data_IF_603890646279
#
_entry.id   IF_603890646279
#
_cell.length_a   1.000
_cell.length_b   1.000
_cell.length_c   1.000
_cell.angle_alpha   90.00
_cell.angle_beta   90.00
_cell.angle_gamma   90.00
#
_symmetry.space_group_name_H-M   'P 1'
#
loop_
_entity.id
_entity.type
_entity.pdbx_description
1 polymer ?
#
# COMPACT_ATOMS: atom_id res chain seq x y z
N UNK A 1 -2.48 18.53 -0.21
CA UNK A 1 -1.17 17.91 0.87
C UNK A 1 -0.10 18.74 1.11
N UNK A 2 0.42 19.10 0.14
CA UNK A 2 2.22 19.82 0.52
C UNK A 2 1.93 20.52 1.72
N UNK A 3 1.37 21.68 2.26
CA UNK A 3 1.43 22.20 3.35
C UNK A 3 0.95 21.36 4.53
N UNK A 4 -0.07 20.36 4.47
CA UNK A 4 0.03 19.10 5.26
C UNK A 4 0.71 18.22 5.64
N UNK A 5 1.86 18.13 4.84
CA UNK A 5 1.93 16.72 4.73
C UNK A 5 3.70 17.76 5.23
N UNK A 6 3.75 19.20 5.32
CA UNK A 6 5.16 19.92 5.85
C UNK A 6 4.27 20.28 7.58
N UNK A 7 3.10 20.04 7.61
CA UNK A 7 2.90 20.46 9.42
C UNK A 7 3.01 19.35 10.14
N UNK A 8 3.33 18.05 9.94
CA UNK A 8 3.19 16.87 9.90
C UNK A 8 4.76 16.68 10.61
N UNK A 9 5.72 17.74 10.09
CA UNK A 9 7.49 17.49 9.57
C UNK A 9 7.88 16.74 11.49
N UNK A 10 7.46 17.47 12.42
CA UNK A 10 7.28 17.11 13.80
C UNK A 10 7.61 15.52 14.41
N UNK A 11 6.63 15.06 13.62
CA UNK A 11 6.32 13.15 13.46
C UNK A 11 6.86 12.52 12.70
N UNK A 12 7.17 13.33 11.73
CA UNK A 12 8.24 12.57 10.80
C UNK A 12 9.03 11.50 11.32
N UNK A 13 9.70 11.45 12.29
CA UNK A 13 10.82 10.21 12.87
C UNK A 13 9.99 9.16 13.54
N UNK A 14 8.89 9.64 14.00
CA UNK A 14 7.70 8.69 14.53
C UNK A 14 7.00 7.74 13.09
N UNK A 15 6.56 8.74 12.08
CA UNK A 15 6.36 7.79 11.18
C UNK A 15 6.79 6.85 10.57
N UNK A 16 8.25 7.75 10.27
CA UNK A 16 9.20 6.29 9.48
C UNK A 16 9.40 5.57 9.85
N UNK A 17 9.69 5.40 11.55
CA UNK A 17 9.75 3.89 12.35
C UNK A 17 8.70 3.00 11.72
N UNK A 18 7.66 3.66 11.85
CA UNK A 18 6.58 2.70 11.63
C UNK A 18 6.03 2.01 10.52
N UNK A 19 6.45 2.94 9.61
CA UNK A 19 6.05 2.31 8.09
C UNK A 19 6.80 2.17 7.24
N UNK A 20 8.38 2.91 7.30
CA UNK A 20 9.41 3.15 6.56
C UNK A 20 9.33 4.41 5.32
N UNK A 21 8.87 4.96 5.52
CA UNK A 21 8.13 6.18 4.41
C UNK A 21 8.26 7.61 5.11
N UNK A 22 9.03 8.50 4.45
CA UNK A 22 8.91 9.95 5.04
C UNK A 22 7.14 10.28 4.70
N UNK A 23 6.62 11.35 5.43
CA UNK A 23 5.85 11.82 5.11
C UNK A 23 5.69 12.29 3.59
N UNK A 24 4.99 12.31 2.37
CA UNK A 24 5.26 12.82 0.91
C UNK A 24 3.74 12.80 0.74
N UNK A 25 3.30 13.97 0.41
CA UNK A 25 2.01 14.08 -0.79
C UNK A 25 2.15 13.37 -1.57
N UNK A 26 2.64 12.28 -2.03
CA UNK A 26 2.32 11.02 -3.35
C UNK A 26 1.86 10.06 -2.80
N UNK A 27 1.68 9.87 -1.09
CA UNK A 27 1.43 8.24 -0.40
C UNK A 27 -0.10 8.65 -0.30
N UNK A 28 -0.88 7.80 -0.09
CA UNK A 28 -2.43 7.64 -0.25
C UNK A 28 -3.02 8.41 1.25
N UNK A 29 -2.68 8.28 2.62
CA UNK A 29 -2.49 8.32 3.65
C UNK A 29 -3.02 10.50 3.63
N UNK A 30 -1.76 10.77 3.07
CA UNK A 30 -1.32 12.06 3.32
C UNK A 30 -3.07 12.88 2.83
N UNK A 31 -3.18 11.52 1.33
CA UNK A 31 -4.67 12.59 0.34
C UNK A 31 -5.95 12.25 1.32
N UNK A 32 -5.62 11.20 2.07
CA UNK A 32 -7.39 10.75 2.71
C UNK A 32 -7.49 11.94 4.06
N UNK A 33 -6.26 12.53 4.30
CA UNK A 33 -6.29 13.13 5.44
C UNK A 33 -6.37 14.15 4.85
N UNK A 34 -6.16 15.02 3.63
CA UNK A 34 -6.89 15.79 3.06
C UNK A 34 -8.21 16.09 2.99
N UNK A 35 -9.07 15.20 2.11
CA UNK A 35 -9.88 14.99 2.31
C UNK A 35 -10.82 14.99 3.11
N UNK A 36 -10.40 14.04 4.07
CA UNK A 36 -11.50 14.65 5.74
C UNK A 36 -11.17 15.85 6.05
N UNK A 37 -10.03 16.66 5.81
CA UNK A 37 -10.33 18.21 6.37
C UNK A 37 -10.74 18.93 5.13
N UNK A 38 -10.61 18.90 3.96
CA UNK A 38 -11.33 19.80 2.74
C UNK A 38 -12.27 19.13 2.22
N UNK A 39 -12.90 18.18 2.43
CA UNK A 39 -14.13 17.59 1.69
C UNK A 39 -14.67 16.79 2.27
N UNK A 40 -15.23 17.08 3.94
CA UNK A 40 -15.97 16.17 5.03
C UNK A 40 -17.03 15.50 4.64
N UNK A 41 -18.16 15.86 4.05
CA UNK A 41 -19.49 15.68 3.26
C UNK A 41 -18.93 14.44 2.71
N UNK A 42 -17.50 14.47 2.00
CA UNK A 42 -17.48 13.24 1.02
C UNK A 42 -16.73 12.65 1.53
N UNK A 43 -15.58 12.60 2.38
CA UNK A 43 -15.07 11.86 3.53
C UNK A 43 -16.07 10.76 4.06
N UNK A 44 -16.88 11.76 5.13
CA UNK A 44 -18.20 10.82 5.75
C UNK A 44 -18.83 9.69 5.38
N UNK A 45 -19.71 10.44 3.82
CA UNK A 45 -20.03 9.51 2.88
C UNK A 45 -19.74 8.36 2.11
N UNK A 46 -18.14 8.10 2.16
CA UNK A 46 -17.35 7.11 1.31
C UNK A 46 -17.63 5.77 2.26
N UNK A 47 -18.18 4.57 1.68
CA UNK A 47 -18.11 3.69 2.43
C UNK A 47 -16.76 3.33 2.54
N UNK A 48 -15.73 3.40 1.72
CA UNK A 48 -14.40 2.60 1.61
C UNK A 48 -13.29 3.44 1.24
N UNK A 49 -12.20 3.96 1.42
CA UNK A 49 -11.16 4.66 0.94
C UNK A 49 -10.20 3.83 -0.21
N UNK A 50 -10.41 3.36 -1.37
CA UNK A 50 -9.49 2.94 -2.11
C UNK A 50 -7.99 3.45 -2.91
N UNK A 51 -7.25 2.60 -3.19
CA UNK A 51 -6.10 2.97 -3.86
C UNK A 51 -6.54 2.46 -5.52
N UNK A 52 -6.10 2.60 -6.31
CA UNK A 52 -6.81 2.18 -7.88
C UNK A 52 -6.30 0.55 -7.91
N UNK A 53 -5.61 -0.34 -7.18
CA UNK A 53 -5.76 -1.62 -6.93
C UNK A 53 -6.46 -1.99 -6.38
N UNK A 54 -6.84 -1.73 -5.53
CA UNK A 54 -8.28 -2.19 -4.69
C UNK A 54 -9.30 -1.56 -5.49
N UNK A 55 -9.51 -0.69 -5.96
CA UNK A 55 -11.10 -0.54 -6.64
C UNK A 55 -10.96 -1.32 -7.79
N UNK A 56 -10.06 -2.21 -8.79
CA UNK A 56 -10.07 -3.06 -9.40
C UNK A 56 -10.17 -4.50 -8.98
N UNK A 57 -9.69 -4.98 -7.42
CA UNK A 57 -10.19 -5.97 -6.58
C UNK A 57 -11.74 -5.76 -6.67
N UNK A 58 -12.22 -4.91 -6.15
CA UNK A 58 -13.54 -4.38 -5.83
C UNK A 58 -14.66 -4.44 -6.75
N UNK A 59 -14.25 -4.13 -8.47
CA UNK A 59 -14.69 -4.27 -9.05
C UNK A 59 -14.80 -5.74 -9.50
N UNK A 60 -13.85 -6.53 -9.53
CA UNK A 60 -13.91 -7.85 -10.20
C UNK A 60 -14.51 -8.69 -9.36
N UNK A 61 -14.61 -8.30 -8.00
CA UNK A 61 -14.68 -9.46 -6.82
C UNK A 61 -15.81 -9.12 -5.99
N UNK A 62 -16.14 -7.23 -5.63
CA UNK A 62 -17.35 -6.87 -4.94
C UNK A 62 -16.32 -7.21 -3.55
N UNK A 63 -15.11 -7.44 -3.44
CA UNK A 63 -14.66 -7.12 -2.18
C UNK A 63 -13.17 -6.11 -2.16
N UNK A 64 -13.74 -5.05 -0.46
CA UNK A 64 -12.66 -4.54 -0.39
C UNK A 64 -11.70 -4.85 -0.12
N UNK A 65 -10.49 -5.55 -0.80
CA UNK A 65 -9.09 -5.81 -0.18
C UNK A 65 -7.74 -5.42 -0.95
N UNK A 66 -6.93 -5.30 -0.14
CA UNK A 66 -5.57 -5.07 -0.24
C UNK A 66 -4.52 -5.81 -0.09
N UNK A 67 -3.26 -5.50 -0.90
CA UNK A 67 -2.28 -6.27 -0.02
C UNK A 67 -0.56 -5.42 0.62
N UNK A 68 -0.12 -6.26 1.40
CA UNK A 68 0.58 -5.36 2.15
C UNK A 68 1.68 -4.48 1.18
N UNK A 69 2.02 -4.56 -0.17
CA UNK A 69 2.66 -3.94 -1.12
C UNK A 69 2.35 -1.92 -1.04
N UNK A 70 0.96 -2.21 -1.33
CA UNK A 70 0.02 -1.46 -1.42
C UNK A 70 -0.31 -0.62 -0.27
N UNK A 71 -0.34 -1.40 1.33
CA UNK A 71 -0.35 -1.10 2.22
C UNK A 71 0.36 -0.05 2.71
N UNK A 72 1.85 -0.59 2.86
CA UNK A 72 3.31 -0.12 2.67
C UNK A 72 3.18 1.04 2.29
N UNK A 73 2.51 1.61 1.17
CA UNK A 73 2.81 2.96 0.37
C UNK A 73 1.65 3.42 0.55
N UNK A 74 0.67 3.60 1.95
CA UNK A 74 -0.11 4.32 2.46
C UNK A 74 0.23 5.16 3.43
N UNK A 75 1.73 5.13 4.21
CA UNK A 75 2.03 5.96 5.15
C UNK A 75 0.78 5.43 6.33
N UNK A 76 0.02 4.31 7.08
CA UNK A 76 -1.18 3.80 7.56
C UNK A 76 -0.61 2.60 7.78
N UNK A 77 0.12 1.69 7.35
CA UNK A 77 0.38 0.14 7.51
C UNK A 77 1.77 0.22 8.13
N UNK A 78 2.06 -0.68 9.70
CA UNK A 78 3.11 -0.78 10.17
C UNK A 78 3.98 -2.02 9.77
N UNK A 79 5.10 -1.75 9.15
CA UNK A 79 6.02 -2.58 8.33
C UNK A 79 5.73 -3.79 9.47
N UNK A 80 6.21 -3.79 10.65
CA UNK A 80 6.54 -5.19 11.42
C UNK A 80 5.49 -5.98 11.62
N UNK A 81 4.12 -5.35 11.56
CA UNK A 81 2.79 -5.98 11.65
C UNK A 81 2.01 -6.58 10.61
N UNK A 82 2.40 -5.99 9.44
CA UNK A 82 2.02 -5.53 7.99
C UNK A 82 -0.07 -5.46 8.13
N UNK A 83 -0.21 -4.70 9.55
CA UNK A 83 -1.31 -4.23 10.11
C UNK A 83 -1.76 -2.95 9.60
N UNK A 84 -3.07 -2.15 9.83
CA UNK A 84 -2.99 -0.98 10.19
C UNK A 84 -2.55 -0.50 11.43
N UNK A 85 -1.93 0.36 11.44
CA UNK A 85 -1.55 1.30 12.70
C UNK A 85 -2.27 1.90 13.31
N UNK A 86 -2.89 2.03 14.41
CA UNK A 86 -3.25 3.04 15.24
C UNK A 86 -3.54 4.41 15.78
N UNK A 87 -1.90 4.24 15.69
CA UNK A 87 -1.10 5.56 15.66
C UNK A 87 -0.65 6.56 14.49
N UNK A 88 -0.39 5.86 13.45
CA UNK A 88 -0.13 6.30 11.71
C UNK A 88 -1.88 6.72 11.65
N UNK A 89 -2.75 5.99 11.70
CA UNK A 89 -4.13 6.23 11.84
C UNK A 89 -5.06 7.51 12.20
N UNK A 90 -4.23 7.82 13.55
CA UNK A 90 -4.50 9.05 14.42
C UNK A 90 -4.10 10.02 13.69
N UNK A 91 -2.82 10.04 13.37
CA UNK A 91 -1.89 11.33 12.93
C UNK A 91 -2.55 11.76 11.21
N UNK A 92 -2.53 10.67 10.60
CA UNK A 92 -3.54 10.90 9.53
C UNK A 92 -4.89 11.01 9.49
N UNK A 93 -5.58 11.63 10.59
CA UNK A 93 -6.96 11.20 10.55
C UNK A 93 -8.00 10.46 9.49
N UNK A 94 -7.67 9.20 9.69
CA UNK A 94 -8.29 8.23 8.61
C UNK A 94 -8.68 7.23 9.63
N UNK A 95 -10.47 6.85 9.79
CA UNK A 95 -11.13 5.86 10.36
C UNK A 95 -10.88 4.51 9.69
N UNK A 96 -9.99 3.34 10.41
CA UNK A 96 -9.92 2.26 10.06
C UNK A 96 -10.94 1.39 9.25
N UNK A 97 -12.26 1.65 9.33
CA UNK A 97 -13.39 1.05 8.87
C UNK A 97 -13.59 1.71 7.86
N UNK A 98 -13.13 2.47 7.10
CA UNK A 98 -12.89 3.13 5.75
C UNK A 98 -11.98 2.47 5.03
N UNK A 99 -10.98 1.68 5.45
CA UNK A 99 -9.78 0.97 4.63
C UNK A 99 -10.39 -0.36 4.36
N UNK A 100 -9.46 -0.56 2.85
CA UNK A 100 -9.52 -2.50 3.18
C UNK A 100 -8.97 -3.39 3.83
N UNK A 101 -9.32 -4.50 3.64
CA UNK A 101 -8.72 -5.36 4.31
C UNK A 101 -7.16 -5.56 4.03
N UNK A 102 -6.17 -5.83 4.39
CA UNK A 102 -5.09 -6.08 4.37
C UNK A 102 -4.63 -7.87 3.99
N UNK A 103 -4.06 -7.81 2.79
CA UNK A 103 -3.93 -9.17 2.68
C UNK A 103 -2.12 -9.69 2.27
N UNK A 104 -1.75 -10.68 3.26
CA UNK A 104 0.15 -11.19 1.85
C UNK A 104 0.03 -11.10 0.58
N UNK A 105 0.86 -10.72 -0.21
CA UNK A 105 0.67 -10.92 -1.41
C UNK A 105 0.79 -12.23 -1.96
N UNK A 106 0.26 -12.29 -2.99
CA UNK A 106 -0.35 -14.11 -3.29
C UNK A 106 -0.93 -14.84 -2.69
N UNK A 107 -1.86 -13.92 -1.78
CA UNK A 107 -3.25 -14.31 -1.18
C UNK A 107 -4.36 -13.65 -2.37
N UNK A 108 -5.46 -15.15 -2.21
CA UNK A 108 -7.02 -14.83 -2.84
C UNK A 108 -7.40 -14.18 -2.15
N UNK A 109 -7.53 -12.41 -2.74
CA UNK A 109 -8.31 -11.32 -2.71
C UNK A 109 -9.89 -11.45 -2.73
N UNK A 110 -10.38 -12.14 -3.56
CA UNK A 110 -11.81 -12.49 -4.00
C UNK A 110 -11.73 -13.41 -5.49
N UNK A 111 -13.40 -13.50 -5.32
CA UNK A 111 -13.33 -14.43 -6.95
C UNK A 111 -14.42 -13.89 -7.79
N UNK A 112 -13.64 -13.87 -9.28
CA UNK A 112 -14.26 -12.75 -9.78
C UNK A 112 -16.37 -12.86 -10.37
N UNK A 113 -17.18 -12.02 -10.23
CA UNK A 113 -18.63 -12.03 -9.84
C UNK A 113 -19.14 -12.50 -11.23
N UNK A 114 -19.85 -12.75 -11.44
CA UNK A 114 -20.78 -13.33 -12.33
C UNK A 114 -21.30 -12.06 -14.01
N UNK A 115 -21.14 -10.53 -12.69
CA UNK A 115 -21.84 -9.81 -13.68
C UNK A 115 -19.98 -9.06 -14.52
N UNK A 116 -19.04 -9.68 -13.69
CA UNK A 116 -17.50 -9.11 -14.53
C UNK A 116 -17.19 -10.53 -15.49
N UNK A 117 -17.82 -11.45 -14.47
CA UNK A 117 -17.26 -12.57 -16.08
C UNK A 117 -18.43 -12.18 -17.58
N UNK A 118 -19.36 -11.91 -17.05
CA UNK A 118 -20.27 -11.57 -18.37
C UNK A 118 -19.63 -9.93 -19.13
N UNK A 119 -18.82 -9.21 -18.42
CA UNK A 119 -18.35 -7.88 -18.93
C UNK A 119 -17.08 -8.62 -19.88
N UNK A 120 -16.46 -9.43 -19.23
CA UNK A 120 -14.89 -8.95 -19.58
C UNK A 120 -14.49 -10.76 -20.46
N UNK A 121 -15.99 -11.88 -20.31
CA UNK A 121 -15.44 -13.37 -21.06
C UNK A 121 -15.02 -13.93 -19.95
N UNK A 122 -14.56 -13.75 -18.51
CA UNK A 122 -13.43 -14.33 -17.47
C UNK A 122 -14.53 -15.55 -17.28
N UNK A 123 -14.35 -16.52 -16.64
CA UNK A 123 -15.05 -17.48 -15.93
C UNK A 123 -15.55 -17.14 -14.61
N UNK A 124 -16.84 -16.79 -14.09
CA UNK A 124 -17.13 -16.31 -12.91
C UNK A 124 -16.70 -17.23 -11.66
N UNK A 125 -16.16 -16.69 -10.88
CA UNK A 125 -15.41 -17.88 -9.40
C UNK A 125 -14.18 -18.11 -9.84
N UNK A 126 -13.37 -17.04 -11.04
CA UNK A 126 -11.90 -17.15 -10.86
C UNK A 126 -11.69 -16.50 -9.93
N UNK A 127 -10.32 -17.16 -9.36
CA UNK A 127 -9.85 -16.32 -7.99
C UNK A 127 -8.85 -15.46 -8.63
N UNK A 128 -8.88 -14.07 -7.77
CA UNK A 128 -8.09 -12.83 -7.95
C UNK A 128 -7.16 -12.97 -6.69
N UNK A 129 -5.96 -12.51 -7.14
CA UNK A 129 -4.87 -12.61 -6.42
C UNK A 129 -4.07 -11.49 -6.91
N UNK A 130 -3.36 -11.22 -5.43
CA UNK A 130 -2.38 -9.52 -6.00
C UNK A 130 -1.08 -10.42 -5.83
N UNK A 131 -0.73 -10.12 -6.44
CA UNK A 131 1.32 -9.57 -6.95
C UNK A 131 1.98 -8.84 -6.41
N UNK A 132 0.99 -8.31 -6.13
CA UNK A 132 2.05 -6.71 -5.49
C UNK A 132 2.23 -5.35 -6.47
N UNK A 133 3.13 -4.86 -5.91
CA UNK A 133 3.50 -3.36 -6.37
C UNK A 133 4.27 -4.02 -7.39
N UNK A 134 4.34 -2.81 -8.81
CA UNK A 134 4.88 -3.32 -9.59
C UNK A 134 6.87 -3.03 -9.77
N UNK A 135 7.12 -2.47 -9.07
CA UNK A 135 8.48 -2.22 -8.22
C UNK A 135 9.08 -3.95 -7.57
N UNK A 136 8.54 -4.22 -6.60
CA UNK A 136 7.82 -5.53 -6.17
C UNK A 136 8.29 -7.01 -7.16
N UNK A 137 7.44 -6.68 -7.35
CA UNK A 137 6.89 -8.08 -9.31
C UNK A 137 8.73 -7.57 -9.85
N UNK A 138 9.06 -6.61 -10.05
CA UNK A 138 9.94 -6.59 -10.76
C UNK A 138 11.59 -7.19 -10.74
N UNK A 139 11.46 -6.99 -9.24
CA UNK A 139 12.64 -7.58 -8.49
C UNK A 139 12.77 -9.05 -8.74
N UNK A 140 10.95 -9.62 -8.16
CA UNK A 140 11.32 -10.76 -8.44
C UNK A 140 11.20 -11.52 -9.96
N UNK A 141 10.71 -10.93 -10.92
CA UNK A 141 10.92 -11.15 -12.25
C UNK A 141 12.78 -11.10 -12.38
N UNK A 142 13.23 -10.18 -11.95
CA UNK A 142 14.70 -10.47 -12.10
C UNK A 142 15.65 -11.37 -11.46
N UNK A 143 14.43 -12.23 -10.34
CA UNK A 143 15.40 -13.41 -9.20
C UNK A 143 15.93 -12.71 -8.10
N UNK A 144 15.00 -11.54 -7.84
CA UNK A 144 15.87 -10.82 -6.81
C UNK A 144 15.32 -11.31 -5.32
N UNK A 145 15.86 -12.37 -4.92
CA UNK A 145 14.47 -13.31 -4.14
C UNK A 145 15.57 -13.96 -2.84
N UNK A 146 16.75 -12.90 -2.66
CA UNK A 146 18.05 -13.27 -1.48
C UNK A 146 18.41 -12.14 -0.93
N UNK A 147 18.46 -11.99 0.20
CA UNK A 147 19.29 -10.92 0.93
C UNK A 147 20.80 -10.38 0.18
N UNK A 148 20.77 -9.03 0.20
CA UNK A 148 21.96 -8.29 -0.39
C UNK A 148 21.97 -8.15 -1.90
N UNK A 149 20.95 -8.94 -2.48
CA UNK A 149 20.62 -8.70 -4.26
C UNK A 149 20.21 -7.61 -4.50
N UNK A 150 20.32 -6.79 -5.52
CA UNK A 150 20.02 -5.45 -6.04
C UNK A 150 19.30 -5.90 -7.37
N UNK A 151 18.52 -5.27 -7.90
CA UNK A 151 17.67 -4.92 -8.82
C UNK A 151 17.88 -2.93 -9.00
N UNK A 152 18.29 -3.04 -10.47
CA UNK A 152 18.28 -1.79 -10.90
C UNK A 152 17.57 -1.39 -11.97
N UNK A 153 16.20 -0.57 -11.84
CA UNK A 153 15.02 -0.41 -12.69
C UNK A 153 15.65 1.26 -13.64
N UNK A 154 15.41 1.54 -14.58
CA UNK A 154 15.70 2.39 -15.18
C UNK A 154 14.80 2.76 -16.43
N UNK A 155 14.03 4.03 -15.82
CA UNK A 155 13.03 5.07 -16.93
C UNK A 155 13.10 6.35 -17.00
N UNK A 156 11.89 6.88 -16.81
CA UNK A 156 12.06 8.36 -16.17
C UNK A 156 12.92 8.74 -14.86
N UNK A 157 12.85 7.85 -13.97
CA UNK A 157 13.26 7.23 -12.46
C UNK A 157 14.21 6.61 -12.61
N UNK A 158 15.43 6.63 -11.60
CA UNK A 158 16.16 5.47 -11.23
C UNK A 158 15.52 4.56 -10.12
N UNK A 159 15.43 3.35 -9.90
CA UNK A 159 14.83 2.64 -9.01
C UNK A 159 15.79 1.80 -8.36
N UNK A 160 16.71 1.92 -7.47
CA UNK A 160 17.48 0.97 -6.82
C UNK A 160 16.82 0.29 -5.63
N UNK A 161 16.83 -1.56 -5.80
CA UNK A 161 16.01 -1.75 -4.99
C UNK A 161 16.86 -3.17 -4.44
N UNK A 162 16.50 -2.90 -2.80
CA UNK A 162 17.37 -4.82 -2.42
C UNK A 162 16.13 -5.13 -1.81
N UNK A 163 16.48 -6.71 -1.02
CA UNK A 163 15.82 -7.22 0.12
C UNK A 163 16.36 -7.66 1.00
N UNK A 164 15.84 -7.71 1.96
CA UNK A 164 16.09 -7.87 3.45
C UNK A 164 14.91 -8.77 4.21
N UNK A 165 15.53 -9.53 5.08
CA UNK A 165 14.57 -10.31 5.46
C UNK A 165 13.67 -10.05 6.85
N UNK A 166 13.98 -8.71 7.61
CA UNK A 166 13.63 -8.22 8.05
C UNK A 166 13.80 -6.67 8.08
N UNK A 167 12.81 -5.85 8.55
CA UNK A 167 12.91 -4.48 8.35
C UNK A 167 14.59 -3.86 9.73
N UNK A 168 15.16 -3.14 8.75
CA UNK A 168 16.57 -2.99 9.50
C UNK A 168 16.20 -1.96 10.46
N UNK A 169 16.89 -2.18 11.83
CA UNK A 169 16.57 -1.34 12.50
C UNK A 169 17.32 0.16 12.73
N UNK A 170 18.44 0.51 12.04
CA UNK A 170 18.89 1.22 11.47
C UNK A 170 18.91 2.07 10.32
N UNK A 171 17.52 2.31 9.79
CA UNK A 171 17.16 2.53 8.48
C UNK A 171 17.81 4.09 7.95
N UNK A 172 18.26 4.14 7.15
CA UNK A 172 18.42 6.09 6.62
C UNK A 172 17.24 6.45 6.41
N UNK A 173 17.26 7.81 6.64
CA UNK A 173 16.22 8.37 6.59
C UNK A 173 15.99 8.90 4.73
N UNK A 174 16.92 8.57 4.06
CA UNK A 174 16.84 8.73 3.08
C UNK A 174 16.40 7.49 2.11
N UNK A 175 16.36 6.13 2.71
CA UNK A 175 15.74 5.06 2.31
C UNK A 175 14.40 5.15 2.65
N UNK A 176 13.58 4.34 1.50
CA UNK A 176 12.78 4.23 1.42
C UNK A 176 12.23 2.32 1.85
N UNK A 177 11.79 1.83 2.87
CA UNK A 177 11.11 0.54 3.15
C UNK A 177 9.73 -0.14 2.64
N UNK A 178 9.27 -0.89 2.73
CA UNK A 178 8.30 -1.34 1.80
C UNK A 178 8.35 -3.07 2.04
N UNK A 179 7.12 -3.21 2.00
CA UNK A 179 6.55 -4.68 2.03
C UNK A 179 7.09 -5.44 0.86
N UNK A 180 7.34 -6.54 0.95
CA UNK A 180 7.92 -7.04 -1.02
C UNK A 180 6.68 -8.12 -1.07
N UNK A 181 6.58 -8.59 -2.35
CA UNK A 181 5.54 -9.73 -3.03
C UNK A 181 6.22 -11.03 -2.70
N UNK A 182 7.22 -10.68 -2.24
CA UNK A 182 7.66 -12.41 -1.64
C UNK A 182 7.12 -11.93 -0.11
N UNK A 183 6.32 -13.47 0.10
CA UNK A 183 5.60 -13.52 1.51
C UNK A 183 6.95 -14.71 2.05
N UNK A 184 7.68 -14.32 3.05
CA UNK A 184 8.37 -15.14 4.19
C UNK A 184 10.11 -14.48 3.93
#
# INVERSE_FOLDING_TARGET
TVPMCRAMEEHHREIFKLCGSRVNPVFSGAKMKWMRQNQPDLYEKAYKLTVIPDYLVYHMTGEFATDWTYGSRSLLMNLKTCQWDDRLLELFEVDKEKLCELHAPGSILGRTTKAFAEETGLAEGTPVISAGGDQQCGMLGQGVVKDGQVSLTLGTGGFLLTTCKEVPENLDWDVVCNASSAAG
#
